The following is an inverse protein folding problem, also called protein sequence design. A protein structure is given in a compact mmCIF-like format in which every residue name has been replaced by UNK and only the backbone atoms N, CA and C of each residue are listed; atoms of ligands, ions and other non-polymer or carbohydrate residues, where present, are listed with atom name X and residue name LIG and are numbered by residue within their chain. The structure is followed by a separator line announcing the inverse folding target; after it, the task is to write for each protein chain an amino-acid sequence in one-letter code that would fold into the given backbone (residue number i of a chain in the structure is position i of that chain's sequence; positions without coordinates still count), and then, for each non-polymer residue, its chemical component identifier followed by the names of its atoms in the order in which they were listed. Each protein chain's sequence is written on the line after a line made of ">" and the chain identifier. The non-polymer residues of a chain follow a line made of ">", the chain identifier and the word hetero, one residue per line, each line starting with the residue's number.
data_IF_256060273453
#
_entry.id   IF_256060273453
#
_cell.length_a   1.000
_cell.length_b   1.000
_cell.length_c   1.000
_cell.angle_alpha   90.00
_cell.angle_beta   90.00
_cell.angle_gamma   90.00
#
_symmetry.space_group_name_H-M   'P 1'
#
loop_
_entity.id
_entity.type
_entity.pdbx_description
1 polymer ?
#
# COMPACT_ATOMS: atom_id res chain seq x y z
N UNK A 1 -10.74 30.87 -18.11
CA UNK A 1 -9.62 30.37 -17.48
C UNK A 1 -10.31 30.23 -16.16
N UNK A 2 -11.22 29.29 -15.05
CA UNK A 2 -11.14 28.73 -13.97
C UNK A 2 -10.25 28.35 -13.44
N UNK A 3 -9.08 29.13 -12.91
CA UNK A 3 -8.19 28.45 -11.95
C UNK A 3 -9.06 27.83 -10.38
N UNK A 4 -9.11 26.11 -10.46
CA UNK A 4 -9.44 25.38 -9.86
C UNK A 4 -8.64 25.88 -8.51
N UNK A 5 -9.39 26.63 -7.60
CA UNK A 5 -9.69 26.66 -6.12
C UNK A 5 -8.38 26.20 -5.30
N UNK A 6 -7.28 27.37 -5.14
CA UNK A 6 -6.58 27.31 -4.21
C UNK A 6 -7.36 27.07 -2.75
N UNK A 7 -6.37 25.83 -2.56
CA UNK A 7 -6.72 25.28 -1.09
C UNK A 7 -6.70 26.71 0.24
N UNK A 8 -7.20 27.19 0.49
CA UNK A 8 -7.84 28.16 1.64
C UNK A 8 -8.65 27.60 2.76
N UNK A 9 -7.61 26.97 3.30
CA UNK A 9 -8.36 26.67 4.12
C UNK A 9 -6.79 25.98 5.44
N UNK A 10 -7.31 25.07 6.74
CA UNK A 10 -6.39 24.80 8.16
C UNK A 10 -6.28 23.29 7.34
N UNK A 11 -5.05 22.69 7.32
CA UNK A 11 -4.80 21.38 7.47
C UNK A 11 -4.43 20.96 9.10
N UNK A 12 -5.24 19.69 8.97
CA UNK A 12 -5.51 19.07 10.39
C UNK A 12 -4.07 18.23 10.29
N UNK A 13 -3.63 17.41 11.77
CA UNK A 13 -2.32 16.46 11.53
C UNK A 13 -3.03 15.89 13.05
N UNK A 14 -3.17 14.31 13.38
CA UNK A 14 -3.20 13.98 14.12
C UNK A 14 -2.18 12.80 14.49
N UNK A 15 -1.43 12.38 15.59
CA UNK A 15 -0.53 11.94 15.58
C UNK A 15 -0.65 10.65 16.58
N UNK A 16 -0.05 9.54 16.60
CA UNK A 16 -0.27 8.31 17.98
C UNK A 16 0.59 8.78 18.68
N UNK A 17 0.59 7.64 20.14
CA UNK A 17 1.16 7.62 20.95
C UNK A 17 2.85 7.61 21.02
N UNK A 18 3.19 7.36 19.36
CA UNK A 18 4.59 6.95 18.96
C UNK A 18 5.16 8.70 18.41
N UNK A 19 4.10 9.57 18.06
CA UNK A 19 4.60 10.73 17.39
C UNK A 19 4.43 10.26 15.89
N UNK A 20 3.77 8.96 15.16
CA UNK A 20 3.71 9.25 14.02
C UNK A 20 2.49 9.61 13.68
N UNK A 21 2.22 9.91 11.97
CA UNK A 21 0.82 10.56 11.52
C UNK A 21 -0.12 9.76 11.28
N UNK A 22 -0.80 9.76 12.37
CA UNK A 22 -2.01 8.78 12.24
C UNK A 22 -3.43 9.63 11.05
N UNK A 23 -3.29 10.69 11.08
CA UNK A 23 -4.35 11.46 9.90
C UNK A 23 -4.25 12.66 9.74
N UNK A 24 -4.23 13.25 8.35
CA UNK A 24 -4.23 14.12 7.99
C UNK A 24 -5.72 14.95 7.03
N UNK A 25 -6.31 15.59 7.71
CA UNK A 25 -7.24 15.74 6.78
C UNK A 25 -6.86 17.81 5.93
N UNK A 26 -7.34 17.86 4.60
CA UNK A 26 -6.41 18.68 4.20
C UNK A 26 -7.97 19.96 4.27
N UNK A 27 -7.63 21.22 3.61
CA UNK A 27 -8.37 22.23 3.42
C UNK A 27 -10.13 22.44 3.23
N UNK A 28 -10.58 20.87 2.33
CA UNK A 28 -10.96 20.55 1.83
C UNK A 28 -12.32 19.35 2.64
N UNK A 29 -11.45 18.96 3.54
CA UNK A 29 -12.31 17.82 4.48
C UNK A 29 -11.65 16.55 3.97
N UNK A 30 -11.14 16.33 2.83
CA UNK A 30 -10.68 14.94 3.05
C UNK A 30 -9.50 14.74 4.05
N UNK A 31 -9.44 13.36 3.81
CA UNK A 31 -8.65 12.73 4.77
C UNK A 31 -7.95 11.50 4.54
N UNK A 32 -6.01 11.33 5.13
CA UNK A 32 -5.97 10.20 4.55
C UNK A 32 -5.42 9.27 6.47
N UNK A 33 -5.78 8.41 6.19
CA UNK A 33 -5.72 7.94 7.78
C UNK A 33 -4.65 6.42 7.80
N UNK A 34 -3.06 6.53 8.73
CA UNK A 34 -2.41 5.74 8.51
C UNK A 34 -2.23 4.30 9.99
N UNK A 35 -2.20 3.85 9.88
CA UNK A 35 -1.55 2.92 10.79
C UNK A 35 -0.12 1.98 10.78
N UNK A 36 0.39 1.92 11.77
CA UNK A 36 2.12 0.95 11.53
C UNK A 36 2.18 -0.36 12.38
N UNK A 37 3.47 -0.96 12.15
CA UNK A 37 3.58 -1.72 13.00
C UNK A 37 4.84 -1.43 14.01
N UNK A 38 5.22 -2.25 14.89
CA UNK A 38 6.27 -2.11 15.71
C UNK A 38 7.51 -1.44 15.01
N UNK A 39 7.58 -1.67 14.07
CA UNK A 39 8.72 -1.01 13.12
C UNK A 39 8.90 0.11 12.34
N UNK A 40 7.50 0.95 12.61
CA UNK A 40 7.03 2.46 12.31
C UNK A 40 6.83 2.04 10.30
N UNK A 41 6.48 1.21 10.10
CA UNK A 41 6.03 1.09 8.79
C UNK A 41 4.75 0.85 8.67
N UNK A 42 4.03 1.63 7.55
CA UNK A 42 2.61 1.38 7.39
C UNK A 42 1.96 -0.30 6.70
N UNK A 43 0.75 -0.59 7.66
CA UNK A 43 0.27 -1.52 7.79
C UNK A 43 -1.25 -1.01 6.68
N UNK A 44 -1.64 0.08 6.57
CA UNK A 44 -2.81 0.51 6.32
C UNK A 44 -3.06 1.86 5.75
N UNK A 45 -3.53 2.12 5.00
CA UNK A 45 -3.67 3.64 4.66
C UNK A 45 -4.70 3.80 4.17
N UNK A 46 -5.67 4.75 5.02
CA UNK A 46 -7.37 5.08 4.15
C UNK A 46 -7.80 6.10 3.82
N UNK A 47 -8.12 6.42 2.37
CA UNK A 47 -8.40 7.99 2.08
C UNK A 47 -9.58 7.35 1.82
N UNK A 48 -10.41 9.25 2.22
CA UNK A 48 -11.99 9.56 2.15
C UNK A 48 -12.30 11.20 1.66
N UNK A 49 -13.45 10.86 1.10
CA UNK A 49 -13.16 12.40 1.13
C UNK A 49 -14.12 13.31 2.41
N UNK A 50 -13.90 12.32 3.39
CA UNK A 50 -14.37 12.76 4.84
C UNK A 50 -13.77 11.45 5.78
N UNK A 51 -13.56 12.49 7.12
CA UNK A 51 -13.23 11.27 8.36
C UNK A 51 -14.40 10.48 8.72
N UNK A 52 -15.71 10.71 8.76
CA UNK A 52 -16.92 9.61 8.60
C UNK A 52 -16.92 9.41 7.85
N UNK A 53 -16.34 9.45 6.49
CA UNK A 53 -17.63 8.36 5.35
C UNK A 53 -17.08 6.95 5.64
N UNK A 54 -18.27 6.63 5.17
CA UNK A 54 -18.58 5.08 4.70
C UNK A 54 -17.83 4.37 4.07
N UNK A 55 -17.43 5.72 2.67
CA UNK A 55 -16.52 4.81 1.62
C UNK A 55 -15.27 5.45 1.76
N UNK A 56 -15.00 4.60 1.41
CA UNK A 56 -13.26 5.05 1.10
C UNK A 56 -12.66 3.88 0.19
N UNK A 57 -11.11 4.15 -0.01
CA UNK A 57 -10.09 3.10 -0.38
C UNK A 57 -9.26 3.42 0.84
N UNK A 58 -8.73 1.97 0.75
CA UNK A 58 -7.87 1.32 1.92
C UNK A 58 -6.89 0.63 0.93
N UNK A 59 -5.79 1.17 1.23
CA UNK A 59 -4.44 0.41 0.77
C UNK A 59 -3.80 -0.17 2.05
N UNK A 60 -3.84 -2.10 2.27
CA UNK A 60 -3.11 -2.43 2.94
C UNK A 60 -1.86 -2.82 2.46
N UNK A 61 -0.71 -2.87 3.29
CA UNK A 61 0.37 -3.53 2.85
C UNK A 61 0.94 -4.50 3.81
N UNK A 62 1.46 -5.46 3.01
CA UNK A 62 1.89 -6.68 4.22
C UNK A 62 3.49 -6.51 4.00
N UNK A 63 4.41 -6.76 4.79
CA UNK A 63 6.02 -7.04 4.67
C UNK A 63 6.18 -8.32 5.29
N UNK A 64 7.39 -9.00 4.66
CA UNK A 64 7.86 -9.73 4.77
C UNK A 64 8.84 -10.19 6.53
N UNK A 65 7.65 -10.39 7.52
CA UNK A 65 8.39 -10.42 8.41
C UNK A 65 8.97 -11.77 9.35
N UNK A 66 8.23 -13.04 8.47
CA UNK A 66 8.46 -14.11 8.88
C UNK A 66 9.65 -14.93 7.79
N UNK A 67 10.69 -16.12 8.00
CA UNK A 67 11.39 -17.07 7.10
C UNK A 67 10.15 -17.91 7.05
N UNK A 68 9.42 -18.16 6.09
CA UNK A 68 9.50 -19.63 5.55
C UNK A 68 10.87 -20.07 5.11
N UNK A 69 11.26 -21.12 5.66
CA UNK A 69 12.68 -21.61 4.80
C UNK A 69 13.88 -20.69 5.18
N UNK A 70 13.72 -19.71 5.46
CA UNK A 70 15.34 -19.07 6.46
C UNK A 70 16.15 -18.12 5.32
N UNK A 71 15.37 -17.30 4.18
CA UNK A 71 15.88 -16.45 3.57
C UNK A 71 15.50 -15.35 4.10
N UNK A 72 16.27 -14.52 4.27
CA UNK A 72 16.47 -13.08 4.79
C UNK A 72 15.86 -12.05 4.12
N UNK A 73 14.59 -11.91 3.69
CA UNK A 73 13.68 -11.14 3.05
C UNK A 73 13.16 -10.03 4.08
N UNK A 74 13.80 -10.44 5.38
CA UNK A 74 12.81 -9.45 6.77
C UNK A 74 12.81 -7.61 6.18
N UNK A 75 11.53 -7.31 6.67
CA UNK A 75 11.72 -5.96 6.51
C UNK A 75 11.04 -5.14 5.06
N UNK A 76 11.09 -5.87 4.11
CA UNK A 76 10.30 -5.60 2.65
C UNK A 76 8.94 -5.74 2.17
N UNK A 77 8.64 -5.09 1.28
CA UNK A 77 7.02 -4.69 1.49
C UNK A 77 6.43 -6.23 0.26
N UNK A 78 5.79 -7.13 0.72
CA UNK A 78 5.69 -8.20 0.51
C UNK A 78 4.58 -8.08 -0.88
N UNK A 79 3.70 -7.18 -0.41
CA UNK A 79 2.45 -6.93 -1.10
C UNK A 79 1.67 -6.03 -0.81
N UNK A 80 0.89 -4.92 -1.91
CA UNK A 80 -0.28 -4.40 -1.43
C UNK A 80 -1.23 -5.02 -2.04
N UNK A 81 -2.38 -4.37 -1.42
CA UNK A 81 -4.00 -5.04 -1.14
C UNK A 81 -4.80 -3.73 -2.02
N UNK A 82 -5.18 -3.56 -2.52
CA UNK A 82 -6.34 -1.89 -2.73
C UNK A 82 -7.90 -2.42 -2.65
N UNK A 83 -8.42 -1.58 -1.81
CA UNK A 83 -9.75 -2.34 -1.30
C UNK A 83 -10.85 -0.77 -1.59
N UNK A 84 -12.05 -1.04 -2.05
CA UNK A 84 -13.03 -0.06 -1.78
C UNK A 84 -13.31 -0.35 -0.70
N UNK A 85 -14.31 0.07 -0.03
CA UNK A 85 -14.25 -0.49 1.48
C UNK A 85 -14.40 -1.80 1.89
N UNK A 86 -15.04 -2.61 1.98
CA UNK A 86 -14.55 -4.34 2.28
C UNK A 86 -14.05 -4.91 0.94
N UNK A 87 -14.13 -4.34 -0.39
CA UNK A 87 -13.95 -5.31 -1.81
C UNK A 87 -12.87 -5.24 -1.97
N UNK A 88 -11.79 -5.95 -2.07
CA UNK A 88 -10.74 -5.62 -2.89
C UNK A 88 -10.81 -5.78 -4.73
N UNK A 89 -10.07 -5.09 -4.87
CA UNK A 89 -9.73 -5.35 -6.66
C UNK A 89 -8.91 -5.00 -7.24
N UNK A 90 -7.25 -4.64 -6.55
CA UNK A 90 -6.20 -5.04 -7.19
C UNK A 90 -5.00 -5.85 -5.64
N UNK A 91 -4.28 -6.15 -6.31
CA UNK A 91 -3.31 -6.68 -5.19
C UNK A 91 -1.98 -6.88 -6.54
N UNK A 92 -0.85 -6.44 -5.52
CA UNK A 92 0.22 -6.52 -6.23
C UNK A 92 1.35 -6.81 -5.32
N UNK A 93 1.60 -8.35 -5.47
CA UNK A 93 2.93 -8.92 -4.73
C UNK A 93 4.55 -9.28 -5.72
N UNK A 94 5.38 -8.60 -4.66
CA UNK A 94 6.61 -8.44 -4.72
C UNK A 94 7.52 -9.41 -4.78
N UNK A 95 8.40 -10.47 -5.27
CA UNK A 95 9.48 -10.99 -5.02
C UNK A 95 10.94 -10.15 -5.05
N UNK A 96 11.98 -10.68 -4.41
CA UNK A 96 13.11 -10.41 -4.16
C UNK A 96 14.34 -11.21 -4.43
N UNK A 97 15.24 -10.81 -5.34
CA UNK A 97 16.29 -11.55 -4.52
C UNK A 97 17.40 -11.42 -3.45
N UNK A 98 18.24 -12.03 -2.94
CA UNK A 98 19.21 -12.07 -1.53
C UNK A 98 19.49 -10.49 -1.59
N UNK A 99 20.10 -9.72 -2.55
CA UNK A 99 20.49 -8.33 -2.50
C UNK A 99 19.44 -6.99 -2.25
N UNK A 100 18.21 -7.89 -2.20
CA UNK A 100 16.71 -7.49 -1.98
C UNK A 100 16.81 -6.54 -3.30
N UNK A 101 16.73 -6.75 -4.75
CA UNK A 101 16.29 -6.05 -5.90
C UNK A 101 15.14 -6.97 -6.25
N UNK A 102 14.30 -6.55 -6.51
CA UNK A 102 12.75 -6.66 -7.26
C UNK A 102 12.69 -7.46 -8.54
N UNK A 103 12.85 -9.11 -7.99
CA UNK A 103 13.20 -9.39 -9.53
C UNK A 103 11.55 -10.00 -10.15
N UNK A 104 10.30 -10.30 -9.59
CA UNK A 104 8.91 -10.04 -10.29
C UNK A 104 7.96 -9.00 -9.38
N UNK A 105 6.82 -8.72 -10.04
CA UNK A 105 5.80 -8.03 -9.79
C UNK A 105 4.68 -8.86 -10.36
N UNK A 106 4.01 -9.23 -9.67
CA UNK A 106 2.56 -9.69 -10.17
C UNK A 106 1.57 -8.68 -9.72
N UNK A 107 0.59 -8.51 -10.70
CA UNK A 107 -0.69 -8.30 -10.69
C UNK A 107 -1.98 -8.45 -10.82
N UNK A 108 -2.66 -8.33 -9.61
CA UNK A 108 -3.88 -9.08 -10.00
C UNK A 108 -5.00 -8.29 -9.98
N UNK A 109 -6.04 -8.15 -11.03
CA UNK A 109 -7.24 -7.09 -10.96
C UNK A 109 -8.35 -8.17 -10.35
N UNK A 110 -9.95 -7.44 -10.59
CA UNK A 110 -10.52 -8.08 -10.42
C UNK A 110 -10.71 -9.62 -9.56
N UNK A 111 -10.31 -8.92 -7.95
CA UNK A 111 -10.35 -9.61 -6.97
C UNK A 111 -11.85 -9.65 -6.98
N UNK A 112 -12.09 -11.43 -6.79
CA UNK A 112 -13.56 -11.34 -6.65
C UNK A 112 -14.44 -11.29 -5.08
N UNK A 113 -15.35 -10.77 -5.04
CA UNK A 113 -16.09 -10.32 -4.27
C UNK A 113 -15.95 -11.35 -2.80
N UNK A 114 -15.13 -12.29 -2.97
CA UNK A 114 -14.98 -13.72 -1.78
C UNK A 114 -13.77 -12.78 -1.16
N UNK A 115 -12.70 -12.03 -1.47
CA UNK A 115 -11.82 -11.89 -0.63
C UNK A 115 -10.81 -13.01 -0.75
N UNK A 116 -11.27 -14.30 -1.08
CA UNK A 116 -10.22 -14.97 -1.52
C UNK A 116 -9.05 -14.73 -2.77
N UNK A 117 -8.03 -14.62 -2.24
CA UNK A 117 -6.12 -14.36 -3.72
C UNK A 117 -6.31 -15.57 -3.96
N UNK A 118 -6.73 -17.14 -3.71
CA UNK A 118 -6.28 -17.84 -4.36
C UNK A 118 -6.81 -18.30 -5.82
N UNK A 119 -8.09 -17.84 -6.09
CA UNK A 119 -8.87 -17.29 -6.95
C UNK A 119 -8.67 -16.11 -8.43
N UNK A 120 -7.46 -15.43 -7.79
CA UNK A 120 -7.46 -14.08 -8.44
C UNK A 120 -6.80 -14.10 -9.67
N UNK A 121 -7.49 -13.66 -10.78
CA UNK A 121 -6.53 -14.49 -12.20
C UNK A 121 -5.66 -13.21 -12.02
N UNK A 122 -4.41 -13.96 -12.21
CA UNK A 122 -2.86 -13.37 -12.50
C UNK A 122 -2.97 -12.25 -13.91
N UNK A 123 -3.02 -10.81 -13.83
CA UNK A 123 -3.27 -10.14 -15.46
C UNK A 123 -2.02 -9.75 -15.68
N UNK A 124 -1.19 -9.61 -14.98
CA UNK A 124 0.41 -9.03 -15.50
C UNK A 124 1.08 -9.74 -14.47
N UNK A 125 2.11 -9.92 -14.88
CA UNK A 125 3.88 -10.55 -14.21
C UNK A 125 4.28 -9.87 -15.10
N UNK A 126 5.30 -8.89 -14.24
CA UNK A 126 6.65 -8.44 -14.64
C UNK A 126 7.86 -8.90 -14.13
N UNK A 127 8.87 -9.25 -14.99
CA UNK A 127 10.05 -9.86 -14.42
C UNK A 127 11.40 -8.46 -14.36
N UNK A 128 12.02 -8.78 -13.74
CA UNK A 128 13.38 -7.70 -13.27
C UNK A 128 14.27 -9.02 -13.68
N UNK A 129 15.34 -8.28 -14.31
CA UNK A 129 16.70 -8.80 -14.72
C UNK A 129 17.95 -7.64 -14.15
N UNK A 130 18.97 -8.04 -13.32
CA UNK A 130 19.96 -6.87 -13.00
C UNK A 130 21.18 -7.56 -13.42
N UNK A 131 22.10 -6.63 -14.35
CA UNK A 131 23.51 -7.26 -14.55
C UNK A 131 24.65 -7.04 -13.10
N UNK A 132 25.68 -7.06 -13.76
CA UNK A 132 26.41 -7.65 -12.34
C UNK A 132 26.55 -6.72 -11.28
N UNK A 133 26.21 -5.36 -11.68
CA UNK A 133 26.43 -3.83 -10.77
C UNK A 133 24.78 -3.93 -10.56
N UNK A 134 24.30 -4.65 -10.55
CA UNK A 134 22.75 -4.62 -9.72
C UNK A 134 22.06 -3.60 -10.56
N UNK A 135 22.13 -3.18 -11.66
CA UNK A 135 21.19 -2.36 -13.00
C UNK A 135 20.37 -3.21 -13.66
N UNK A 136 18.96 -2.17 -14.06
CA UNK A 136 18.44 -2.92 -14.45
C UNK A 136 18.94 -3.40 -15.98
N UNK A 137 18.62 -4.72 -16.20
CA UNK A 137 18.79 -5.18 -17.96
C UNK A 137 18.00 -4.95 -18.65
#
# INVERSE_FOLDING_TARGET
>A
LSDSSAETGTMTYVYDSYGRLWSQTDATGRTVMRTYDVRSRILRQRASEHAAANDYTETIYTYQDSDYWGKAFFGRLESTTVKRNSQAFVKNLYRYNLKGLKIQHYYYTDLNNSGNYNDAQETHLIEFSYDAMDQLA
#
